data_IF_402068489592
#
_entry.id   IF_402068489592
#
_cell.length_a   1.000
_cell.length_b   1.000
_cell.length_c   1.000
_cell.angle_alpha   90.00
_cell.angle_beta   90.00
_cell.angle_gamma   90.00
#
_symmetry.space_group_name_H-M   'P 1'
#
loop_
_entity.id
_entity.type
_entity.pdbx_description
1 polymer ?
#
# COMPACT_ATOMS: atom_id res chain seq x y z
N UNK A 1 -23.72 20.69 16.23
CA UNK A 1 -24.73 19.35 16.03
C UNK A 1 -23.43 18.59 16.48
N UNK A 2 -23.37 17.97 17.47
CA UNK A 2 -22.32 16.61 17.90
C UNK A 2 -22.63 15.24 17.31
N UNK A 3 -21.91 14.65 16.44
CA UNK A 3 -22.34 13.11 15.83
C UNK A 3 -21.62 12.74 17.21
N UNK A 4 -22.42 12.12 18.47
CA UNK A 4 -21.98 11.31 19.23
C UNK A 4 -22.38 10.02 18.36
N UNK A 5 -21.34 8.92 18.03
CA UNK A 5 -21.79 7.23 17.56
C UNK A 5 -22.25 6.68 18.13
N UNK A 6 -23.15 6.02 18.36
CA UNK A 6 -23.67 5.16 19.39
C UNK A 6 -22.74 4.18 19.23
N UNK A 7 -22.47 4.10 20.51
CA UNK A 7 -21.19 2.50 21.05
C UNK A 7 -21.82 1.20 19.97
N UNK A 8 -22.77 0.81 20.00
CA UNK A 8 -23.16 -0.32 19.32
C UNK A 8 -22.80 -0.04 17.45
N UNK A 9 -22.90 0.59 17.09
CA UNK A 9 -22.50 1.27 15.59
C UNK A 9 -21.18 1.68 15.22
N UNK A 10 -20.60 1.29 16.38
CA UNK A 10 -19.04 1.70 15.95
C UNK A 10 -18.16 0.45 15.89
N UNK A 11 -18.74 0.06 14.19
CA UNK A 11 -17.99 -1.25 13.75
C UNK A 11 -17.69 -0.55 12.26
N UNK A 12 -16.28 -2.04 12.28
CA UNK A 12 -15.53 -1.58 10.65
C UNK A 12 -17.05 -1.30 9.27
N UNK A 13 -16.25 -0.37 8.86
CA UNK A 13 -17.59 -0.10 7.32
C UNK A 13 -17.22 -1.03 6.42
N UNK A 14 -15.67 -1.24 6.57
CA UNK A 14 -15.45 -2.28 5.52
C UNK A 14 -16.16 -4.08 5.43
N UNK A 15 -15.23 -4.74 4.66
CA UNK A 15 -16.51 -5.96 5.16
C UNK A 15 -15.86 -7.08 6.27
N UNK A 16 -15.41 -6.76 7.21
CA UNK A 16 -15.40 -7.73 8.42
C UNK A 16 -16.21 -6.99 9.62
N UNK A 17 -16.54 -6.08 9.22
CA UNK A 17 -17.83 -5.41 10.09
C UNK A 17 -17.56 -5.71 11.62
N UNK A 18 -16.00 -5.88 12.17
CA UNK A 18 -16.31 -6.06 13.51
C UNK A 18 -16.16 -4.86 14.56
N UNK A 19 -16.56 -4.44 15.67
CA UNK A 19 -16.62 -3.82 16.62
C UNK A 19 -15.40 -3.20 16.68
N UNK A 20 -15.00 -1.87 16.76
CA UNK A 20 -13.79 -0.86 17.11
C UNK A 20 -13.64 0.14 17.92
N UNK A 21 -14.66 -0.34 18.96
CA UNK A 21 -14.43 0.13 20.24
C UNK A 21 -13.33 -0.44 21.42
N UNK A 22 -12.41 0.57 21.61
CA UNK A 22 -11.66 -0.17 22.47
C UNK A 22 -10.14 -0.42 21.58
N UNK A 23 -10.50 -0.03 20.24
CA UNK A 23 -9.19 -0.39 19.21
C UNK A 23 -8.54 0.61 18.30
N UNK A 24 -7.45 0.38 17.91
CA UNK A 24 -7.00 1.79 16.59
C UNK A 24 -7.88 1.30 15.48
N UNK A 25 -8.79 2.88 15.28
CA UNK A 25 -9.34 2.38 13.86
C UNK A 25 -8.91 3.93 12.71
N UNK A 26 -8.96 3.67 11.48
CA UNK A 26 -8.55 4.46 10.53
C UNK A 26 -10.44 5.27 9.78
N UNK A 27 -10.37 6.86 10.54
CA UNK A 27 -11.93 7.02 9.38
C UNK A 27 -11.67 7.89 8.31
N UNK A 28 -12.17 7.40 7.50
CA UNK A 28 -12.52 8.03 6.02
C UNK A 28 -14.02 8.34 5.32
N UNK A 29 -14.54 9.44 4.90
CA UNK A 29 -15.60 10.33 4.72
C UNK A 29 -16.18 9.98 5.24
N UNK A 30 -16.22 10.11 7.20
CA UNK A 30 -17.04 9.99 8.11
C UNK A 30 -17.26 8.49 8.36
N UNK A 31 -16.72 7.67 7.98
CA UNK A 31 -16.96 6.09 8.46
C UNK A 31 -15.77 5.42 8.77
N UNK A 32 -15.26 4.54 9.81
CA UNK A 32 -14.84 3.77 10.56
C UNK A 32 -14.03 2.91 10.00
N UNK A 33 -13.29 2.55 9.77
CA UNK A 33 -12.66 1.31 9.07
C UNK A 33 -11.28 0.99 10.39
N UNK A 34 -11.33 -0.60 10.46
CA UNK A 34 -9.82 -1.86 10.87
C UNK A 34 -8.86 -1.29 10.01
N UNK A 35 -7.55 -1.56 10.53
CA UNK A 35 -6.77 -1.36 9.63
C UNK A 35 -6.43 -2.53 8.19
N UNK A 36 -7.05 -3.48 8.66
CA UNK A 36 -6.94 -4.21 7.35
C UNK A 36 -7.92 -3.77 6.34
N UNK A 37 -9.13 -3.61 6.27
CA UNK A 37 -9.66 -3.47 5.50
C UNK A 37 -9.53 -2.07 4.92
N UNK A 38 -9.61 -0.79 5.44
CA UNK A 38 -8.46 0.18 5.22
C UNK A 38 -7.25 0.15 4.24
N UNK A 39 -6.46 -0.81 4.71
CA UNK A 39 -5.50 -1.06 3.89
C UNK A 39 -5.97 -1.65 2.90
N UNK A 40 -6.92 -2.41 2.69
CA UNK A 40 -7.59 -3.12 1.52
C UNK A 40 -7.97 -2.24 0.43
N UNK A 41 -8.71 -1.58 0.57
CA UNK A 41 -10.06 -0.75 0.37
C UNK A 41 -9.09 0.06 -0.45
N UNK A 42 -7.83 1.04 0.47
CA UNK A 42 -7.45 2.74 0.30
C UNK A 42 -6.12 2.63 0.14
N UNK A 43 -5.19 1.59 0.62
CA UNK A 43 -3.76 1.59 -0.13
C UNK A 43 -3.29 1.66 -1.51
N UNK A 44 -2.49 2.45 -1.59
CA UNK A 44 -1.79 1.86 -2.84
C UNK A 44 -1.15 0.70 -3.34
N UNK A 45 -1.41 0.24 -4.25
CA UNK A 45 -1.33 -0.93 -4.76
C UNK A 45 0.26 -0.94 -5.42
N UNK A 46 0.88 -2.09 -5.02
CA UNK A 46 2.53 -2.19 -5.76
C UNK A 46 2.28 -2.62 -7.39
N UNK A 47 2.86 -1.82 -7.95
CA UNK A 47 2.63 -2.49 -9.32
C UNK A 47 3.75 -3.38 -9.59
N UNK A 48 4.64 -3.98 -9.07
CA UNK A 48 5.20 -5.12 -9.16
C UNK A 48 4.43 -6.71 -8.59
N UNK A 49 3.60 -6.47 -7.88
CA UNK A 49 3.01 -7.83 -7.24
C UNK A 49 1.50 -7.41 -7.01
N UNK A 50 0.97 -6.40 -7.17
CA UNK A 50 -0.44 -6.42 -6.92
C UNK A 50 -1.05 -6.05 -5.60
N UNK A 51 -0.20 -6.56 -4.72
CA UNK A 51 -0.71 -5.98 -3.52
C UNK A 51 -0.99 -4.62 -2.82
N UNK A 52 -1.03 -4.30 -1.66
CA UNK A 52 -1.81 -3.17 -0.80
C UNK A 52 -0.28 -2.44 0.01
N UNK A 53 0.55 -1.62 -0.43
CA UNK A 53 1.55 -1.00 0.60
C UNK A 53 1.16 -0.42 1.66
N UNK A 54 1.31 -1.10 2.94
CA UNK A 54 0.90 -1.09 4.42
C UNK A 54 1.76 0.06 4.36
N UNK A 55 3.18 -0.06 4.34
CA UNK A 55 4.39 0.34 5.05
C UNK A 55 5.54 1.39 3.68
N UNK A 56 6.57 1.74 4.13
CA UNK A 56 7.66 2.20 3.08
C UNK A 56 7.79 1.67 1.87
N UNK A 57 6.90 2.60 0.53
CA UNK A 57 6.98 2.26 -0.63
C UNK A 57 7.91 2.86 -1.56
N UNK A 58 8.60 2.89 -2.48
CA UNK A 58 9.33 3.09 -3.52
C UNK A 58 8.67 3.36 -4.21
N UNK A 59 8.75 4.63 -4.84
CA UNK A 59 7.81 5.73 -5.69
C UNK A 59 8.93 5.77 -7.10
N UNK A 60 8.67 5.09 -7.79
CA UNK A 60 9.96 5.29 -9.14
C UNK A 60 8.24 4.70 -10.46
N UNK A 61 9.08 5.10 -11.80
CA UNK A 61 8.33 5.03 -12.59
C UNK A 61 6.92 5.87 -12.81
N UNK A 62 6.84 6.67 -11.82
CA UNK A 62 5.39 7.60 -11.80
C UNK A 62 4.20 5.94 -10.84
N UNK A 63 5.32 5.09 -10.71
CA UNK A 63 4.14 4.33 -9.63
C UNK A 63 4.76 3.63 -8.32
N UNK A 64 4.37 3.26 -7.35
CA UNK A 64 4.53 2.69 -6.17
C UNK A 64 5.20 1.33 -5.93
N UNK A 65 6.14 0.87 -5.45
CA UNK A 65 6.61 -0.20 -5.32
C UNK A 65 6.68 -0.74 -3.95
N UNK A 66 6.65 -2.25 -3.77
CA UNK A 66 7.44 -2.52 -2.37
C UNK A 66 8.71 -2.72 -2.19
N UNK A 67 9.62 -2.89 -1.63
CA UNK A 67 10.76 -2.42 -1.76
C UNK A 67 11.46 -3.64 -2.40
N UNK A 68 10.83 -4.98 -1.96
CA UNK A 68 11.01 -6.21 -2.53
C UNK A 68 10.84 -6.43 -3.89
N UNK A 69 9.84 -5.92 -4.09
CA UNK A 69 8.94 -5.65 -5.59
C UNK A 69 9.78 -5.53 -6.38
N UNK A 70 10.78 -4.24 -6.28
CA UNK A 70 12.05 -3.34 -6.85
C UNK A 70 13.06 -3.58 -7.39
N UNK A 71 12.78 -4.51 -8.39
CA UNK A 71 14.38 -5.46 -8.62
C UNK A 71 14.13 -5.25 -10.02
N UNK A 72 15.64 -5.32 -10.61
CA UNK A 72 15.89 -5.59 -11.91
C UNK A 72 15.05 -6.84 -12.71
N UNK A 73 14.34 -6.76 -13.64
CA UNK A 73 13.59 -6.92 -14.82
C UNK A 73 14.74 -8.59 -15.44
N UNK A 74 15.65 -8.43 -15.56
CA UNK A 74 17.02 -9.10 -15.73
C UNK A 74 17.28 -9.81 -14.75
N UNK A 75 17.74 -9.82 -13.57
CA UNK A 75 18.91 -10.60 -12.93
C UNK A 75 17.51 -10.73 -12.03
N UNK A 76 16.93 -10.28 -11.46
CA UNK A 76 15.72 -10.61 -10.51
C UNK A 76 16.43 -9.58 -9.15
N UNK A 77 17.64 -9.31 -9.24
CA UNK A 77 18.28 -8.31 -7.95
C UNK A 77 17.14 -6.98 -7.71
N UNK A 78 17.19 -6.99 -6.56
CA UNK A 78 16.50 -5.89 -5.81
C UNK A 78 17.35 -4.77 -6.15
N UNK A 79 16.68 -3.84 -6.19
CA UNK A 79 17.34 -2.47 -6.87
C UNK A 79 17.40 -1.53 -5.66
N UNK A 80 18.35 -1.66 -4.95
CA UNK A 80 18.66 -0.76 -3.77
C UNK A 80 20.00 0.49 -4.28
N UNK A 81 20.44 1.13 -5.41
CA UNK A 81 21.30 2.04 -5.77
C UNK A 81 19.60 3.28 -6.28
N UNK A 82 20.31 4.37 -6.13
CA UNK A 82 20.05 5.48 -6.50
C UNK A 82 19.55 5.47 -7.93
N UNK A 83 20.36 5.21 -8.82
CA UNK A 83 21.01 5.07 -9.70
C UNK A 83 20.06 3.49 -11.25
N UNK A 84 19.48 3.97 -11.72
CA UNK A 84 18.66 2.64 -12.17
C UNK A 84 17.79 2.92 -13.83
N UNK A 85 18.19 1.48 -14.65
CA UNK A 85 18.02 2.17 -16.33
C UNK A 85 16.26 1.50 -16.14
N UNK A 86 15.55 1.81 -17.05
CA UNK A 86 14.42 1.82 -17.61
C UNK A 86 13.55 0.90 -19.31
N UNK A 87 13.48 -0.30 -19.00
CA UNK A 87 13.11 -0.84 -20.20
C UNK A 87 11.48 -1.44 -20.18
N UNK A 88 10.59 -1.15 -21.19
CA UNK A 88 9.48 -2.04 -21.13
C UNK A 88 8.58 -1.51 -19.94
N UNK A 89 8.92 -0.14 -19.60
CA UNK A 89 8.09 0.45 -17.66
C UNK A 89 8.66 -0.70 -16.39
N UNK A 90 9.76 -1.07 -17.18
CA UNK A 90 10.05 -2.58 -15.43
C UNK A 90 11.72 -1.68 -15.30
N UNK A 91 12.13 -1.72 -13.95
CA UNK A 91 13.28 -1.33 -13.63
C UNK A 91 14.59 -2.26 -13.81
N UNK A 92 15.66 -1.61 -14.24
CA UNK A 92 16.64 -2.59 -14.83
C UNK A 92 17.95 -2.27 -13.86
N UNK A 93 18.67 -2.84 -13.42
CA UNK A 93 20.47 -2.76 -12.66
C UNK A 93 20.92 -1.81 -13.52
N UNK A 94 22.02 -1.34 -13.11
CA UNK A 94 23.53 -0.53 -13.86
C UNK A 94 23.86 -1.76 -14.68
N UNK A 95 24.35 -2.76 -14.00
CA UNK A 95 24.63 -4.39 -14.53
C UNK A 95 23.73 -4.47 -15.70
N UNK A 96 22.81 -4.87 -15.78
CA UNK A 96 22.00 -5.51 -16.72
C UNK A 96 21.78 -4.33 -17.72
N UNK A 97 21.87 -3.29 -17.53
CA UNK A 97 21.72 -2.04 -18.93
C UNK A 97 22.93 -1.24 -19.21
N UNK A 98 24.20 -2.08 -19.06
CA UNK A 98 25.11 -1.81 -19.60
C UNK A 98 25.95 -2.96 -20.39
#
# INVERSE_FOLDING_TARGET
MEQSWHEECFVCNGLCKKPLVGTSFYERDGHPYCREDFEQLFAARCTGCGQPITENAIVALNAKWHRDCFKCKKCGTPITASTFAVEDNKPLCTACSG
#
